data_IF_058602090189
#
_entry.id   IF_058602090189
#
_cell.length_a   1.000
_cell.length_b   1.000
_cell.length_c   1.000
_cell.angle_alpha   90.00
_cell.angle_beta   90.00
_cell.angle_gamma   90.00
#
_symmetry.space_group_name_H-M   'P 1'
#
loop_
_entity.id
_entity.type
_entity.pdbx_description
1 polymer ?
#
# COMPACT_ATOMS: atom_id res chain seq x y z
N UNK A 1 21.99 4.64 34.68
CA UNK A 1 22.54 4.58 33.42
C UNK A 1 20.97 4.72 33.12
N UNK A 2 20.40 6.12 32.51
CA UNK A 2 19.38 5.95 31.32
C UNK A 2 19.48 5.83 30.24
N UNK A 3 19.14 4.84 29.46
CA UNK A 3 18.76 4.53 27.93
C UNK A 3 18.45 5.61 27.35
N UNK A 4 18.27 6.69 26.42
CA UNK A 4 17.49 7.42 26.16
C UNK A 4 16.91 7.12 24.99
N UNK A 5 15.54 7.15 24.60
CA UNK A 5 15.07 6.58 23.71
C UNK A 5 15.55 6.68 22.23
N UNK A 6 15.76 6.03 21.79
CA UNK A 6 16.06 5.74 20.12
C UNK A 6 15.28 6.49 19.26
N UNK A 7 15.58 7.29 18.15
CA UNK A 7 14.39 8.07 17.39
C UNK A 7 14.32 7.03 16.62
N UNK A 8 12.96 6.73 16.90
CA UNK A 8 11.97 5.80 15.88
C UNK A 8 12.19 6.57 14.61
N UNK A 9 12.93 5.75 13.98
CA UNK A 9 13.38 6.43 12.57
C UNK A 9 12.08 6.71 12.14
N UNK A 10 11.51 8.13 11.68
CA UNK A 10 10.47 8.80 11.19
C UNK A 10 10.71 8.09 9.73
N UNK A 11 9.52 7.00 9.68
CA UNK A 11 9.40 6.27 8.27
C UNK A 11 8.77 7.29 7.50
N UNK A 12 9.01 7.67 6.20
CA UNK A 12 9.12 8.69 5.44
C UNK A 12 7.15 8.59 4.99
N UNK A 13 6.92 9.64 5.67
CA UNK A 13 5.27 9.74 5.40
C UNK A 13 4.44 9.48 4.47
N UNK A 14 4.40 8.03 3.82
CA UNK A 14 3.69 7.97 2.51
C UNK A 14 2.57 8.48 2.42
N UNK A 15 2.53 9.84 1.92
CA UNK A 15 0.92 10.07 1.76
C UNK A 15 -0.09 9.03 1.16
N UNK A 16 -0.86 8.99 1.47
CA UNK A 16 -2.28 8.68 0.96
C UNK A 16 -2.61 9.57 -0.24
N UNK A 17 -2.87 8.65 -1.60
CA UNK A 17 -3.62 9.67 -3.03
C UNK A 17 -4.50 10.09 -2.26
N UNK A 18 -5.09 11.24 -2.74
CA UNK A 18 -6.69 11.79 -2.62
C UNK A 18 -7.23 11.13 -3.36
N UNK A 19 -7.33 10.32 -3.92
CA UNK A 19 -8.67 9.67 -4.77
C UNK A 19 -8.59 8.08 -4.38
N UNK A 20 -7.86 8.15 -2.63
CA UNK A 20 -8.21 6.65 -2.38
C UNK A 20 -9.50 6.62 -1.46
N UNK A 21 -9.63 5.44 -1.74
CA UNK A 21 -10.83 5.16 -0.84
C UNK A 21 -10.82 5.19 0.75
N UNK A 22 -10.83 5.32 1.84
CA UNK A 22 -11.13 5.76 3.24
C UNK A 22 -10.37 4.34 3.88
N UNK A 23 -10.88 3.24 3.44
CA UNK A 23 -9.88 1.99 4.01
C UNK A 23 -8.72 1.27 3.52
N UNK A 24 -8.15 2.61 2.45
CA UNK A 24 -6.63 2.72 2.18
C UNK A 24 -5.78 3.28 3.24
N UNK A 25 -4.48 2.85 3.84
CA UNK A 25 -3.75 2.84 4.53
C UNK A 25 -2.83 4.16 4.12
N UNK A 26 -1.75 4.68 4.52
CA UNK A 26 -0.37 5.18 4.87
C UNK A 26 0.25 3.37 4.03
N UNK A 27 0.32 2.72 5.77
CA UNK A 27 1.33 1.27 5.52
C UNK A 27 0.65 0.63 4.86
N UNK A 28 -0.42 0.17 4.13
CA UNK A 28 -1.02 -0.36 2.99
C UNK A 28 -0.36 -0.14 1.78
N UNK A 29 -0.28 1.22 1.49
CA UNK A 29 0.72 2.10 0.27
C UNK A 29 2.29 1.84 0.58
N UNK A 30 2.57 1.86 1.44
CA UNK A 30 3.88 1.89 1.91
C UNK A 30 4.44 0.62 1.85
N UNK A 31 3.70 -0.69 2.11
CA UNK A 31 4.01 -2.35 1.92
C UNK A 31 3.72 -2.65 0.30
N UNK A 32 2.78 -2.02 -0.44
CA UNK A 32 2.60 -2.13 -1.83
C UNK A 32 4.14 -2.05 -2.51
N UNK A 33 4.49 -0.79 -1.79
CA UNK A 33 5.82 -0.18 -2.75
C UNK A 33 6.81 -1.09 -2.18
N UNK A 34 6.96 -1.40 -1.16
CA UNK A 34 8.17 -2.13 -0.37
C UNK A 34 8.00 -3.27 -1.05
N UNK A 35 7.13 -4.36 -1.59
CA UNK A 35 6.54 -5.20 -2.24
C UNK A 35 6.92 -5.57 -3.42
N UNK A 36 6.23 -4.88 -4.24
CA UNK A 36 6.42 -4.89 -5.85
C UNK A 36 7.46 -4.09 -6.40
N UNK A 37 7.97 -3.17 -5.70
CA UNK A 37 8.86 -2.28 -6.21
C UNK A 37 10.53 -3.12 -6.71
N UNK A 38 10.73 -4.19 -6.68
CA UNK A 38 11.26 -5.24 -6.89
C UNK A 38 11.73 -5.51 -8.21
N UNK A 39 10.20 -5.68 -8.87
CA UNK A 39 9.43 -6.46 -10.02
C UNK A 39 9.60 -5.10 -10.83
N UNK A 40 9.51 -3.31 -10.93
CA UNK A 40 9.50 -2.49 -11.36
C UNK A 40 11.17 -1.80 -11.81
N UNK A 41 11.69 -2.08 -12.75
CA UNK A 41 12.61 -0.98 -13.40
C UNK A 41 12.07 0.74 -12.64
N UNK A 42 11.51 1.05 -12.83
CA UNK A 42 10.86 2.32 -12.81
C UNK A 42 10.54 2.56 -11.22
N UNK A 43 10.78 3.52 -10.50
CA UNK A 43 10.48 3.47 -9.20
C UNK A 43 8.44 3.72 -9.39
N UNK A 44 8.16 2.88 -8.50
CA UNK A 44 6.91 3.22 -8.24
C UNK A 44 6.20 3.93 -7.29
N UNK A 45 5.28 4.84 -7.51
CA UNK A 45 4.66 6.09 -6.95
C UNK A 45 3.38 5.16 -6.28
N UNK A 46 3.10 6.27 -5.02
CA UNK A 46 1.81 5.77 -4.09
C UNK A 46 0.54 5.56 -5.05
N UNK A 47 0.47 6.43 -6.10
CA UNK A 47 -0.66 6.33 -7.16
C UNK A 47 -0.80 4.85 -8.10
N UNK A 48 0.55 4.14 -8.16
CA UNK A 48 0.60 2.93 -8.70
C UNK A 48 -0.08 1.93 -7.89
N UNK A 49 0.77 2.15 -6.61
CA UNK A 49 0.52 1.22 -5.01
C UNK A 49 -1.25 1.23 -4.92
N UNK A 50 -1.75 2.59 -5.22
CA UNK A 50 -3.36 2.60 -5.02
C UNK A 50 -3.72 1.96 -5.86
N UNK A 51 -3.55 1.96 -7.36
CA UNK A 51 -4.26 1.73 -8.64
C UNK A 51 -3.87 -0.08 -8.41
N UNK A 52 -2.39 -0.75 -8.22
CA UNK A 52 -2.69 -2.15 -7.11
C UNK A 52 -3.82 -2.63 -6.51
N UNK A 53 -3.86 -1.84 -5.65
CA UNK A 53 -4.66 -2.70 -4.61
C UNK A 53 -6.18 -2.23 -4.72
N UNK A 54 -6.55 -1.08 -5.41
CA UNK A 54 -7.76 -1.60 -6.21
C UNK A 54 -8.04 -2.67 -7.09
N UNK A 55 -7.06 -2.72 -8.00
CA UNK A 55 -6.87 -3.81 -8.95
C UNK A 55 -7.02 -5.46 -8.59
N UNK A 56 -6.58 -5.35 -7.56
CA UNK A 56 -6.77 -7.06 -6.53
C UNK A 56 -8.50 -6.43 -6.03
N UNK A 57 -8.53 -5.58 -5.41
CA UNK A 57 -9.96 -5.77 -4.84
C UNK A 57 -11.22 -5.58 -5.41
N UNK A 58 -11.03 -5.24 -6.69
CA UNK A 58 -11.84 -5.63 -7.61
C UNK A 58 -11.82 -7.04 -8.30
N UNK A 59 -11.04 -8.07 -8.27
CA UNK A 59 -10.33 -8.87 -9.32
C UNK A 59 -11.34 -10.13 -7.83
N UNK A 60 -10.53 -9.70 -6.58
CA UNK A 60 -11.18 -10.26 -5.52
C UNK A 60 -12.60 -10.52 -5.30
N UNK A 61 -13.44 -9.88 -5.56
CA UNK A 61 -15.26 -8.71 -5.54
C UNK A 61 -15.41 -10.21 -6.63
N UNK A 62 -15.28 -10.16 -8.05
CA UNK A 62 -15.58 -10.78 -9.27
C UNK A 62 -15.56 -12.34 -8.77
N UNK A 63 -14.40 -12.62 -8.59
CA UNK A 63 -13.78 -14.17 -8.08
C UNK A 63 -14.64 -14.63 -6.55
N UNK A 64 -14.79 -13.68 -5.89
CA UNK A 64 -16.06 -14.14 -4.66
C UNK A 64 -17.79 -14.29 -5.43
N UNK A 65 -17.93 -13.28 -6.27
CA UNK A 65 -19.70 -13.17 -7.23
C UNK A 65 -19.57 -14.40 -7.80
N UNK A 66 -18.28 -14.42 -8.29
CA UNK A 66 -18.62 -15.71 -9.74
C UNK A 66 -18.33 -17.48 -8.90
N UNK A 67 -18.24 -17.41 -7.98
CA UNK A 67 -17.65 -18.71 -7.06
C UNK A 67 -19.52 -19.00 -6.14
N UNK A 68 -19.84 -18.75 -6.58
CA UNK A 68 -21.65 -18.96 -6.31
C UNK A 68 -22.73 -19.18 -7.28
N UNK A 69 -22.15 -19.60 -8.58
CA UNK A 69 -22.73 -20.04 -9.53
C UNK A 69 -22.68 -21.76 -9.50
#
# INVERSE_FOLDING_TARGET
MSAAPSPRCSAPSTSVPQAAPAWVTPELITHTLRVWQRYYVEPLKPEDALAMILGVSKLNRVISEGSGA
#
